data_IF_323354809999
#
_entry.id   IF_323354809999
#
_cell.length_a   1.000
_cell.length_b   1.000
_cell.length_c   1.000
_cell.angle_alpha   90.00
_cell.angle_beta   90.00
_cell.angle_gamma   90.00
#
_symmetry.space_group_name_H-M   'P 1'
#
loop_
_entity.id
_entity.type
_entity.pdbx_description
1 polymer ?
#
# COMPACT_ATOMS: atom_id res chain seq x y z
N UNK A 1 -5.90 9.03 17.02
CA UNK A 1 -5.06 7.77 17.27
C UNK A 1 -5.44 6.29 16.60
N UNK A 2 -4.69 5.82 15.79
CA UNK A 2 -4.59 4.49 15.04
C UNK A 2 -4.31 3.21 16.43
N UNK A 3 -5.53 2.28 16.12
CA UNK A 3 -5.64 1.38 16.88
C UNK A 3 -4.26 -0.01 16.47
N UNK A 4 -3.89 -0.73 17.63
CA UNK A 4 -2.76 -1.69 16.89
C UNK A 4 -2.73 -2.17 15.77
N UNK A 5 -3.96 -2.54 15.53
CA UNK A 5 -4.91 -3.91 15.32
C UNK A 5 -5.60 -2.83 13.52
N UNK A 6 -5.44 -2.22 13.72
CA UNK A 6 -6.01 -1.28 12.47
C UNK A 6 -5.24 -1.74 11.12
N UNK A 7 -6.35 -2.28 10.20
CA UNK A 7 -5.75 -2.93 8.83
C UNK A 7 -4.66 -2.09 7.77
N UNK A 8 -4.94 -0.47 8.20
CA UNK A 8 -4.31 0.56 7.42
C UNK A 8 -3.03 0.41 7.63
N UNK A 9 -2.86 0.11 9.10
CA UNK A 9 -0.99 -0.31 9.49
C UNK A 9 -0.36 -0.90 8.23
N UNK A 10 -1.20 -2.03 7.49
CA UNK A 10 -0.57 -2.96 6.49
C UNK A 10 -0.37 -2.30 5.31
N UNK A 11 -0.59 -0.47 4.62
CA UNK A 11 -0.16 -0.20 3.40
C UNK A 11 0.62 0.10 3.20
N UNK A 12 1.92 0.21 3.90
CA UNK A 12 3.68 0.01 3.61
C UNK A 12 4.27 -1.12 3.73
N UNK A 13 3.59 -2.67 4.16
CA UNK A 13 3.76 -3.63 4.35
C UNK A 13 3.52 -4.54 3.05
N UNK A 14 4.90 -5.21 2.40
CA UNK A 14 5.01 -6.14 2.10
C UNK A 14 4.86 -7.46 2.79
N UNK A 15 4.38 -8.19 2.35
CA UNK A 15 4.36 -10.22 2.79
C UNK A 15 5.31 -10.71 2.59
N UNK A 16 6.21 -9.96 2.07
CA UNK A 16 7.46 -10.81 1.42
C UNK A 16 8.46 -9.58 1.49
N UNK A 17 9.82 -10.47 1.79
CA UNK A 17 11.05 -9.26 1.95
C UNK A 17 11.17 -8.86 0.00
N UNK A 18 11.33 -7.42 0.15
CA UNK A 18 11.30 -6.91 -1.29
C UNK A 18 12.24 -5.95 -1.47
N UNK A 19 13.51 -6.12 -2.61
CA UNK A 19 14.20 -5.57 -3.15
C UNK A 19 13.86 -4.89 -4.51
N UNK A 20 13.60 -3.26 -4.27
CA UNK A 20 13.18 -2.23 -4.68
C UNK A 20 14.39 -1.82 -5.79
N UNK A 21 14.15 -2.21 -7.07
CA UNK A 21 14.99 -1.73 -7.92
C UNK A 21 14.28 -0.62 -8.90
N UNK A 22 14.57 1.12 -8.55
CA UNK A 22 13.86 2.27 -9.34
C UNK A 22 15.06 2.54 -10.11
N UNK A 23 14.55 3.19 -11.41
CA UNK A 23 15.40 3.95 -11.94
C UNK A 23 14.46 5.17 -12.06
N UNK A 24 16.04 6.28 -11.35
CA UNK A 24 15.00 7.44 -10.96
C UNK A 24 14.95 8.27 -12.24
N UNK A 25 15.20 8.46 -13.54
CA UNK A 25 14.61 9.02 -14.95
C UNK A 25 13.16 8.45 -14.95
N UNK A 26 13.03 7.10 -14.79
CA UNK A 26 11.25 6.91 -14.90
C UNK A 26 10.63 6.88 -13.89
N UNK A 27 11.39 7.44 -12.45
CA UNK A 27 9.81 8.03 -11.65
C UNK A 27 9.59 9.67 -12.12
N UNK A 28 10.63 10.47 -12.40
CA UNK A 28 11.06 11.45 -12.48
C UNK A 28 9.60 12.06 -13.69
N UNK A 29 10.12 11.22 -14.78
CA UNK A 29 9.12 11.21 -16.28
C UNK A 29 7.68 10.90 -15.96
N UNK A 30 6.80 10.09 -14.46
CA UNK A 30 5.88 9.86 -14.13
C UNK A 30 5.62 10.80 -12.86
N UNK A 31 6.12 11.41 -12.34
CA UNK A 31 6.09 12.33 -10.91
C UNK A 31 5.26 13.13 -11.26
N UNK A 32 5.57 13.96 -12.75
CA UNK A 32 4.82 15.06 -13.09
C UNK A 32 3.51 15.15 -13.72
N UNK A 33 3.34 13.81 -13.88
CA UNK A 33 2.09 13.54 -14.17
C UNK A 33 0.98 12.92 -13.41
N UNK A 34 1.49 12.71 -12.10
CA UNK A 34 0.33 12.36 -10.89
C UNK A 34 -0.22 13.60 -10.40
N UNK A 35 -1.50 13.88 -10.92
CA UNK A 35 -2.65 14.62 -10.95
C UNK A 35 -2.64 15.05 -9.31
N UNK A 36 -2.71 13.94 -8.08
CA UNK A 36 -2.46 14.37 -6.34
C UNK A 36 -2.71 13.21 -6.12
N UNK A 37 -0.95 12.93 -6.08
CA UNK A 37 -0.30 11.90 -5.14
C UNK A 37 -1.38 11.41 -3.94
N UNK A 38 -1.19 12.73 -2.96
CA UNK A 38 -1.74 12.30 -2.02
C UNK A 38 -3.00 11.61 -1.81
N UNK A 39 -4.05 11.30 -2.49
CA UNK A 39 -5.15 10.65 -2.67
C UNK A 39 -4.68 9.04 -2.44
N UNK A 40 -3.73 8.61 -2.79
CA UNK A 40 -3.14 7.15 -2.86
C UNK A 40 -2.88 6.72 -1.37
N UNK A 41 -1.98 7.52 -0.71
CA UNK A 41 -2.22 7.15 1.01
C UNK A 41 -3.94 7.03 1.26
N UNK A 42 -4.58 7.87 0.70
CA UNK A 42 -6.57 8.30 1.29
C UNK A 42 -6.26 6.27 1.36
N UNK A 43 -6.89 6.61 -0.18
CA UNK A 43 -7.65 5.33 -1.45
C UNK A 43 -6.70 3.34 -0.44
N UNK A 44 -5.27 3.69 0.06
CA UNK A 44 -4.81 2.73 0.62
C UNK A 44 -5.19 2.15 1.85
N UNK A 45 -5.76 3.19 2.42
CA UNK A 45 -6.01 3.26 4.21
C UNK A 45 -7.54 2.86 3.92
N UNK A 46 -8.67 3.69 3.01
CA UNK A 46 -9.67 2.93 2.92
C UNK A 46 -9.70 1.62 2.49
N UNK A 47 -9.01 1.23 1.57
CA UNK A 47 -8.97 -0.04 0.67
C UNK A 47 -8.44 -1.31 1.66
N UNK A 48 -7.55 -1.31 2.47
CA UNK A 48 -7.67 -1.93 3.99
C UNK A 48 -8.21 -2.09 4.79
N UNK A 49 -8.73 -0.76 4.97
CA UNK A 49 -9.84 -0.70 6.28
C UNK A 49 -11.18 -1.66 5.72
N UNK A 50 -11.82 -1.48 4.53
CA UNK A 50 -12.71 -2.30 3.84
C UNK A 50 -12.51 -3.86 3.77
N UNK A 51 -10.83 -4.00 3.44
CA UNK A 51 -10.88 -5.34 3.51
C UNK A 51 -10.46 -6.55 4.69
N UNK A 52 -10.40 -5.43 5.77
CA UNK A 52 -10.18 -5.78 6.77
C UNK A 52 -8.83 -6.90 7.53
N UNK A 53 -8.30 -7.22 8.63
CA UNK A 53 -7.52 -7.72 8.61
C UNK A 53 -7.27 -9.78 8.22
N UNK A 54 -9.13 -9.97 8.25
CA UNK A 54 -9.18 -11.44 7.75
C UNK A 54 -9.16 -11.50 6.34
N UNK A 55 -9.46 -10.24 5.32
CA UNK A 55 -9.36 -10.09 4.16
C UNK A 55 -8.63 -9.87 3.71
N UNK A 56 -7.43 -9.18 4.45
CA UNK A 56 -5.67 -9.05 4.33
C UNK A 56 -4.87 -10.64 4.36
N UNK A 57 -5.33 -11.27 5.37
CA UNK A 57 -4.69 -12.58 5.49
C UNK A 57 -4.96 -13.48 4.51
N UNK A 58 -6.30 -13.60 3.87
CA UNK A 58 -6.52 -14.39 3.10
C UNK A 58 -5.93 -14.02 1.43
N UNK A 59 -5.40 -12.85 0.92
CA UNK A 59 -4.52 -12.61 0.11
C UNK A 59 -3.27 -13.16 0.43
N UNK A 60 -2.67 -13.62 1.34
CA UNK A 60 -1.44 -13.56 1.98
C UNK A 60 -1.25 -15.45 1.97
N UNK A 61 -2.38 -16.27 2.35
CA UNK A 61 -2.03 -17.44 2.32
C UNK A 61 -2.14 -18.39 0.86
N UNK A 62 -1.04 -18.87 0.58
CA UNK A 62 -0.95 -19.84 -0.83
C UNK A 62 -2.49 -20.12 -0.86
N UNK A 63 -2.56 -20.68 -1.94
CA UNK A 63 -3.59 -21.16 -2.32
C UNK A 63 -3.30 -22.77 -3.04
#
# INVERSE_FOLDING_TARGET
>A
MSHRDDPANCTNRSPYPMLHLLREASIEAVTDKLANPDLIYERNIETLRRLGMEGWRKLLTPG
#
